data_IF_891779757154
#
_entry.id   IF_891779757154
#
_cell.length_a   1.000
_cell.length_b   1.000
_cell.length_c   1.000
_cell.angle_alpha   90.00
_cell.angle_beta   90.00
_cell.angle_gamma   90.00
#
_symmetry.space_group_name_H-M   'P 1'
#
loop_
_entity.id
_entity.type
_entity.pdbx_description
1 polymer ?
#
# COMPACT_ATOMS: atom_id res chain seq x y z
N UNK A 1 66.39 -3.86 -50.98
CA UNK A 1 66.28 -5.01 -51.63
C UNK A 1 66.11 -5.54 -51.69
N UNK A 2 64.99 -6.80 -51.98
CA UNK A 2 64.82 -8.16 -51.79
C UNK A 2 64.65 -8.78 -50.65
N UNK A 3 63.58 -9.88 -50.41
CA UNK A 3 62.85 -10.64 -51.09
C UNK A 3 62.42 -12.01 -49.89
N UNK A 4 61.39 -12.69 -49.12
CA UNK A 4 60.77 -13.92 -49.50
C UNK A 4 61.78 -15.05 -48.95
N UNK A 5 61.21 -15.71 -48.13
CA UNK A 5 61.37 -17.17 -48.26
C UNK A 5 60.40 -18.39 -47.19
N UNK A 6 59.33 -18.57 -47.50
CA UNK A 6 58.48 -19.59 -46.66
C UNK A 6 59.54 -20.75 -46.89
N UNK A 7 59.19 -21.34 -45.64
CA UNK A 7 59.17 -23.15 -45.68
C UNK A 7 58.37 -23.82 -45.15
N UNK A 8 57.40 -24.39 -45.24
CA UNK A 8 56.84 -25.07 -45.21
C UNK A 8 57.41 -27.05 -44.70
N UNK A 9 57.10 -27.34 -43.49
CA UNK A 9 57.01 -29.10 -43.42
C UNK A 9 55.67 -29.39 -42.75
N UNK A 10 55.31 -30.23 -43.36
CA UNK A 10 54.09 -31.08 -42.74
C UNK A 10 54.42 -32.29 -42.13
N UNK A 11 53.29 -32.68 -41.26
CA UNK A 11 53.34 -34.10 -41.52
C UNK A 11 53.29 -34.56 -40.01
N UNK A 12 52.77 -34.63 -38.92
CA UNK A 12 52.13 -35.84 -38.35
C UNK A 12 50.92 -36.44 -37.90
N UNK A 13 50.18 -36.92 -38.38
CA UNK A 13 49.04 -37.96 -38.68
C UNK A 13 49.35 -39.34 -37.75
N UNK A 14 48.28 -39.91 -37.15
CA UNK A 14 48.17 -41.14 -36.18
C UNK A 14 48.23 -41.04 -34.68
N UNK A 15 47.77 -41.21 -33.66
CA UNK A 15 46.95 -42.68 -33.61
C UNK A 15 45.17 -41.80 -33.19
N UNK A 16 44.18 -42.17 -33.90
CA UNK A 16 42.83 -41.77 -32.83
C UNK A 16 42.39 -43.65 -32.59
N UNK A 17 42.11 -43.47 -31.93
CA UNK A 17 41.31 -45.06 -30.94
C UNK A 17 40.20 -44.52 -30.60
N UNK A 18 39.18 -45.76 -31.17
CA UNK A 18 37.53 -45.47 -31.16
C UNK A 18 37.23 -45.21 -29.60
N UNK A 19 36.56 -44.29 -29.39
CA UNK A 19 35.90 -43.92 -27.74
C UNK A 19 34.72 -44.45 -28.05
N UNK A 20 33.72 -45.28 -26.46
CA UNK A 20 32.93 -45.71 -26.52
C UNK A 20 31.74 -44.40 -26.52
N UNK A 21 30.32 -45.16 -27.02
CA UNK A 21 29.08 -44.44 -27.01
C UNK A 21 28.78 -44.11 -25.73
N UNK A 22 29.03 -43.37 -24.65
CA UNK A 22 27.90 -43.39 -23.53
C UNK A 22 26.72 -42.55 -24.00
N UNK A 23 25.77 -43.54 -23.98
CA UNK A 23 24.13 -42.82 -24.15
C UNK A 23 24.09 -41.91 -23.31
N UNK A 24 23.93 -41.10 -23.02
CA UNK A 24 23.32 -39.86 -21.99
C UNK A 24 22.06 -40.35 -21.43
N UNK A 25 21.21 -40.47 -20.53
CA UNK A 25 20.05 -40.38 -20.01
C UNK A 25 19.35 -39.27 -20.31
N UNK A 26 17.75 -38.84 -21.06
CA UNK A 26 17.36 -38.05 -20.83
C UNK A 26 17.41 -37.23 -19.50
N UNK A 27 17.78 -35.79 -19.57
CA UNK A 27 17.71 -35.23 -18.48
C UNK A 27 16.35 -34.52 -18.34
N UNK A 28 15.33 -35.38 -17.58
CA UNK A 28 14.45 -34.75 -17.24
C UNK A 28 14.41 -33.04 -17.04
N UNK A 29 14.12 -32.23 -17.59
CA UNK A 29 14.50 -30.82 -17.16
C UNK A 29 13.18 -30.35 -16.52
N UNK A 30 13.11 -30.39 -15.33
CA UNK A 30 12.12 -29.98 -14.26
C UNK A 30 11.69 -28.57 -14.77
N UNK A 31 11.27 -28.06 -15.46
CA UNK A 31 10.55 -26.82 -16.08
C UNK A 31 9.65 -25.86 -14.50
N UNK A 32 10.78 -25.36 -13.83
CA UNK A 32 10.19 -24.69 -12.96
C UNK A 32 9.16 -23.42 -13.52
N UNK A 33 8.15 -23.65 -12.79
CA UNK A 33 6.94 -22.19 -13.36
C UNK A 33 7.58 -21.12 -12.75
N UNK A 34 8.38 -20.14 -13.40
CA UNK A 34 8.49 -18.77 -12.81
C UNK A 34 7.35 -18.50 -11.89
N UNK A 35 7.37 -18.74 -10.75
CA UNK A 35 6.41 -17.62 -10.20
C UNK A 35 6.41 -16.19 -10.63
N UNK A 36 5.12 -15.81 -10.63
CA UNK A 36 4.73 -14.35 -10.91
C UNK A 36 5.50 -13.29 -10.11
N UNK A 37 6.85 -12.51 -10.01
CA UNK A 37 7.27 -12.04 -9.46
C UNK A 37 7.27 -10.25 -10.11
N UNK A 38 5.93 -10.04 -9.56
CA UNK A 38 5.86 -8.44 -9.81
C UNK A 38 7.15 -7.93 -9.65
N UNK A 39 7.78 -6.99 -10.32
CA UNK A 39 8.87 -6.12 -10.75
C UNK A 39 8.71 -5.12 -9.47
N UNK A 40 9.59 -5.30 -8.53
CA UNK A 40 9.54 -4.29 -7.70
C UNK A 40 9.92 -2.97 -8.06
N UNK A 41 8.68 -2.12 -7.68
CA UNK A 41 8.85 -1.15 -8.04
C UNK A 41 9.11 0.33 -6.79
N UNK A 42 10.15 0.60 -6.38
CA UNK A 42 10.44 1.37 -5.45
C UNK A 42 10.29 2.95 -5.67
N UNK A 43 8.81 3.02 -5.06
CA UNK A 43 7.64 4.68 -5.35
C UNK A 43 8.28 5.16 -4.90
N UNK A 44 9.51 5.15 -3.80
CA UNK A 44 9.94 6.34 -3.24
C UNK A 44 11.83 5.75 -2.45
N UNK A 45 12.25 5.47 -3.43
CA UNK A 45 13.84 4.89 -3.66
C UNK A 45 14.46 6.03 -2.37
N UNK A 46 15.66 5.50 -1.57
CA UNK A 46 16.24 6.18 -0.53
C UNK A 46 17.57 7.06 -1.02
N UNK A 47 17.11 8.33 -0.28
CA UNK A 47 17.41 9.60 -1.41
C UNK A 47 19.14 9.18 -0.51
N UNK A 48 20.04 9.87 -1.15
CA UNK A 48 21.53 9.82 -0.64
C UNK A 48 21.66 10.47 0.69
N UNK A 49 22.55 9.45 1.59
CA UNK A 49 22.86 9.64 2.94
C UNK A 49 23.43 11.27 3.01
N UNK A 50 22.64 12.73 3.62
CA UNK A 50 23.58 13.72 3.71
C UNK A 50 23.43 14.28 5.26
N UNK A 51 24.45 14.46 5.71
CA UNK A 51 24.51 15.22 7.26
C UNK A 51 24.22 16.51 6.97
N UNK A 52 22.61 16.86 7.30
CA UNK A 52 22.29 18.52 7.98
C UNK A 52 22.95 18.87 8.80
N UNK A 53 23.53 19.99 8.90
CA UNK A 53 24.42 20.56 10.18
C UNK A 53 26.06 20.14 10.32
N UNK A 54 26.35 20.58 11.74
CA UNK A 54 27.53 19.97 12.11
C UNK A 54 27.55 19.49 13.07
N UNK A 55 29.15 18.73 14.04
CA UNK A 55 28.96 18.15 15.34
C UNK A 55 28.53 19.07 16.35
N UNK A 56 28.36 20.32 16.31
CA UNK A 56 28.38 20.92 17.30
C UNK A 56 26.77 21.99 16.79
N UNK A 57 26.10 21.49 16.36
CA UNK A 57 24.87 22.26 15.61
C UNK A 57 23.76 21.40 16.73
N UNK A 58 23.05 22.48 17.36
CA UNK A 58 21.79 21.39 18.42
C UNK A 58 20.87 21.36 17.59
N UNK A 59 20.47 20.03 17.40
CA UNK A 59 19.26 19.59 17.11
C UNK A 59 17.91 20.42 17.47
N UNK A 60 17.31 20.78 15.63
CA UNK A 60 15.71 21.92 16.18
C UNK A 60 14.79 20.27 16.51
N UNK A 61 14.59 20.91 17.93
CA UNK A 61 13.26 20.41 18.18
C UNK A 61 11.80 20.61 18.45
N UNK A 62 10.94 20.05 17.46
CA UNK A 62 9.49 20.66 16.67
C UNK A 62 8.76 21.20 18.10
N UNK A 63 8.37 22.05 18.05
CA UNK A 63 7.24 22.65 19.29
C UNK A 63 6.27 21.54 19.81
N UNK A 64 5.68 20.74 20.98
CA UNK A 64 5.09 20.26 21.20
C UNK A 64 3.98 20.92 21.01
N UNK A 65 2.65 20.32 20.15
CA UNK A 65 1.01 20.42 20.29
C UNK A 65 0.42 18.83 20.79
N UNK A 66 -0.23 19.21 22.21
CA UNK A 66 -1.26 18.63 22.73
C UNK A 66 -2.26 18.03 21.66
N UNK A 67 -2.85 19.00 20.51
CA UNK A 67 -4.00 18.37 19.70
C UNK A 67 -3.21 17.79 18.47
N UNK A 68 -1.87 18.01 18.39
CA UNK A 68 -1.70 17.10 17.15
C UNK A 68 -0.45 15.88 17.93
N UNK A 69 -0.96 15.97 19.07
CA UNK A 69 0.30 14.81 20.14
C UNK A 69 -1.50 13.36 20.90
N UNK A 70 -1.30 14.13 21.93
CA UNK A 70 -2.45 13.55 23.29
C UNK A 70 -3.98 13.34 22.82
N UNK A 71 -3.79 14.17 21.80
CA UNK A 71 -5.75 14.27 22.19
C UNK A 71 -6.08 13.67 21.43
N UNK A 72 -5.08 13.87 20.03
CA UNK A 72 -5.55 13.20 18.84
C UNK A 72 -5.60 11.63 18.84
N UNK A 73 -4.63 11.36 19.47
CA UNK A 73 -4.76 9.65 20.07
C UNK A 73 -5.85 9.36 20.79
N UNK A 74 -5.64 10.19 22.33
CA UNK A 74 -7.52 9.64 23.06
C UNK A 74 -8.50 9.45 21.91
N UNK A 75 -8.81 10.70 21.49
CA UNK A 75 -9.72 10.61 20.36
C UNK A 75 -10.11 9.35 19.44
N UNK A 76 -8.99 9.12 18.94
CA UNK A 76 -9.00 8.39 17.87
C UNK A 76 -9.47 6.93 18.54
N UNK A 77 -8.59 6.60 19.88
CA UNK A 77 -8.95 5.49 20.57
C UNK A 77 -10.25 5.36 20.90
N UNK A 78 -10.70 6.35 21.61
CA UNK A 78 -12.27 6.87 22.40
C UNK A 78 -13.16 6.40 20.78
N UNK A 79 -13.54 7.11 19.74
CA UNK A 79 -13.78 6.91 18.57
C UNK A 79 -13.86 5.24 18.08
N UNK A 80 -12.73 4.32 18.27
CA UNK A 80 -12.68 3.14 17.95
C UNK A 80 -13.04 2.45 18.87
N UNK A 81 -13.24 2.52 20.23
CA UNK A 81 -14.07 1.79 20.95
C UNK A 81 -15.87 2.10 21.07
N UNK A 82 -15.45 3.20 20.85
CA UNK A 82 -17.53 3.69 20.70
C UNK A 82 -17.82 2.78 19.26
N UNK A 83 -17.07 2.78 18.64
CA UNK A 83 -17.62 1.96 17.29
C UNK A 83 -17.60 0.70 17.52
N UNK A 84 -16.87 -0.23 18.09
CA UNK A 84 -17.36 -1.49 18.70
C UNK A 84 -19.21 -1.98 18.83
N UNK A 85 -19.38 -1.26 20.02
CA UNK A 85 -20.77 -1.63 20.02
C UNK A 85 -22.00 -1.18 19.10
N UNK A 86 -21.57 -0.18 18.33
CA UNK A 86 -22.14 0.42 17.28
C UNK A 86 -22.16 -0.39 16.14
N UNK A 87 -21.42 -1.25 15.70
CA UNK A 87 -21.07 -1.91 14.72
C UNK A 87 -22.05 -3.64 15.05
N UNK A 88 -21.58 -3.80 16.13
CA UNK A 88 -22.77 -4.96 16.72
C UNK A 88 -23.90 -4.75 17.52
N UNK A 89 -24.78 -3.56 17.41
CA UNK A 89 -25.85 -3.21 17.42
C UNK A 89 -26.99 -3.41 16.57
N UNK A 90 -26.58 -3.28 15.36
CA UNK A 90 -27.56 -3.94 14.25
C UNK A 90 -27.75 -4.98 14.39
N UNK A 91 -26.77 -6.08 14.37
CA UNK A 91 -27.38 -7.85 14.83
C UNK A 91 -28.47 -8.24 15.85
N UNK A 92 -28.21 -7.39 17.32
CA UNK A 92 -29.07 -7.09 17.36
C UNK A 92 -30.35 -7.04 18.10
N UNK A 93 -30.26 -5.61 17.33
CA UNK A 93 -31.84 -4.93 17.09
C UNK A 93 -32.03 -5.19 16.24
N UNK A 94 -31.19 -5.76 14.97
CA UNK A 94 -32.43 -6.33 13.67
C UNK A 94 -32.58 -4.34 12.32
N UNK A 95 -32.72 -3.65 13.12
CA UNK A 95 -33.11 -2.50 12.63
C UNK A 95 -33.10 -1.03 13.41
N UNK A 96 -32.32 -0.55 13.21
CA UNK A 96 -31.53 0.89 13.95
C UNK A 96 -32.75 1.97 14.13
N UNK A 97 -32.71 2.46 14.74
CA UNK A 97 -33.70 4.03 14.99
C UNK A 97 -31.91 5.15 14.18
N UNK A 98 -33.16 5.46 13.22
CA UNK A 98 -32.28 6.68 12.43
C UNK A 98 -31.40 7.38 13.05
N UNK A 99 -31.35 7.71 14.64
CA UNK A 99 -30.65 8.21 15.48
C UNK A 99 -29.42 7.15 15.86
N UNK A 100 -29.11 5.96 15.88
CA UNK A 100 -28.61 5.19 16.06
C UNK A 100 -27.76 4.95 14.89
N UNK A 101 -28.16 5.04 13.85
CA UNK A 101 -27.84 4.68 12.65
C UNK A 101 -26.80 5.55 11.62
N UNK A 102 -27.32 6.97 12.27
CA UNK A 102 -26.66 8.18 11.75
C UNK A 102 -25.25 8.15 13.17
N UNK A 103 -25.52 7.61 14.09
CA UNK A 103 -24.27 8.08 15.08
C UNK A 103 -23.07 6.43 14.16
N UNK A 104 -23.58 5.52 13.95
CA UNK A 104 -23.02 4.19 13.40
C UNK A 104 -22.21 5.24 12.11
N UNK A 105 -23.05 5.71 11.13
CA UNK A 105 -22.63 6.18 9.93
C UNK A 105 -21.60 7.41 9.76
N UNK A 106 -22.06 8.41 10.66
CA UNK A 106 -20.59 9.47 11.43
C UNK A 106 -19.49 9.35 11.87
N UNK A 107 -19.70 8.00 13.00
CA UNK A 107 -18.44 7.80 13.60
C UNK A 107 -17.70 6.94 12.40
N UNK A 108 -17.97 6.66 11.79
CA UNK A 108 -17.17 5.19 10.20
C UNK A 108 -16.61 6.28 9.66
N UNK A 109 -18.10 7.59 9.28
CA UNK A 109 -16.69 8.40 8.52
C UNK A 109 -15.80 9.24 9.07
N UNK A 110 -15.88 9.62 10.31
CA UNK A 110 -14.76 10.59 11.14
C UNK A 110 -13.73 9.41 11.60
N UNK A 111 -14.34 8.29 11.63
CA UNK A 111 -12.65 6.89 11.87
C UNK A 111 -11.99 6.75 10.31
N UNK A 112 -12.70 6.86 9.19
CA UNK A 112 -12.04 6.55 8.52
C UNK A 112 -11.26 7.79 7.89
N UNK A 113 -11.97 9.19 8.24
CA UNK A 113 -10.89 10.26 7.50
C UNK A 113 -10.02 10.15 8.39
N UNK A 114 -9.68 10.07 9.21
CA UNK A 114 -8.83 9.96 10.30
C UNK A 114 -7.30 9.00 9.97
N UNK A 115 -7.99 7.64 9.94
CA UNK A 115 -7.43 6.11 9.39
C UNK A 115 -6.62 6.87 7.72
N UNK A 116 -7.39 7.70 6.73
CA UNK A 116 -6.69 7.51 5.51
C UNK A 116 -5.91 8.52 5.78
N UNK A 117 -6.24 9.95 6.58
CA UNK A 117 -5.39 11.10 7.15
C UNK A 117 -3.96 10.52 7.79
N UNK A 118 -3.72 9.37 8.32
CA UNK A 118 -2.55 8.84 8.93
C UNK A 118 -1.81 8.22 8.05
N UNK A 119 -2.31 7.61 7.11
CA UNK A 119 -1.51 6.90 5.99
C UNK A 119 -1.32 7.80 4.77
N UNK A 120 -1.65 8.99 4.49
CA UNK A 120 -1.01 10.53 3.95
C UNK A 120 -0.20 10.47 4.69
N UNK A 121 0.13 10.58 5.86
CA UNK A 121 1.06 11.57 6.73
C UNK A 121 2.43 10.80 6.34
N UNK A 122 1.98 9.34 6.55
CA UNK A 122 2.69 8.36 6.57
C UNK A 122 3.70 7.84 5.26
N UNK A 123 3.19 7.72 4.12
CA UNK A 123 3.50 7.46 3.01
C UNK A 123 3.83 8.49 1.75
N UNK A 124 3.45 9.97 2.51
CA UNK A 124 3.87 10.73 1.38
C UNK A 124 4.41 11.98 2.35
N UNK A 125 5.51 12.22 2.64
CA UNK A 125 6.18 13.25 3.55
C UNK A 125 6.22 14.51 2.68
N UNK A 126 6.00 15.36 3.84
CA UNK A 126 5.93 17.32 3.24
C UNK A 126 7.57 17.34 2.88
N UNK A 127 8.27 16.89 3.57
CA UNK A 127 10.08 17.23 3.02
C UNK A 127 10.21 16.87 1.94
N UNK A 128 9.81 15.54 1.28
CA UNK A 128 9.94 14.65 -0.18
C UNK A 128 9.22 14.92 -1.26
N UNK A 129 7.78 15.12 -1.18
CA UNK A 129 6.64 15.37 -2.00
C UNK A 129 5.55 16.05 -1.41
N UNK A 130 5.94 17.15 -0.79
CA UNK A 130 4.86 17.93 -0.39
C UNK A 130 3.74 19.04 -1.42
N UNK A 131 4.29 18.95 -2.65
CA UNK A 131 2.49 19.27 -3.37
C UNK A 131 1.57 17.95 -3.59
N UNK A 132 2.53 16.68 -3.50
CA UNK A 132 1.41 15.54 -3.74
C UNK A 132 0.62 15.26 -2.37
N UNK A 133 1.51 15.40 -1.20
CA UNK A 133 0.79 15.26 0.10
C UNK A 133 -0.34 16.50 -0.08
N UNK A 134 -0.34 17.38 -0.29
CA UNK A 134 -1.09 18.86 -0.16
C UNK A 134 -2.48 18.37 -1.23
N UNK A 135 -2.11 17.28 -2.44
CA UNK A 135 -3.27 17.39 -3.60
C UNK A 135 -3.90 16.12 -2.69
N UNK A 136 -3.75 15.05 -1.85
CA UNK A 136 -4.11 13.81 -1.37
C UNK A 136 -4.84 14.85 0.13
N UNK A 137 -4.31 15.53 0.58
CA UNK A 137 -4.83 16.20 1.92
C UNK A 137 -6.39 17.03 1.06
N UNK A 138 -6.28 17.34 0.38
CA UNK A 138 -7.10 18.16 -0.42
C UNK A 138 -8.35 17.30 -1.01
N UNK A 139 -7.95 16.03 -1.75
CA UNK A 139 -8.95 15.30 -1.94
C UNK A 139 -9.58 14.29 -1.01
N UNK A 140 -9.05 14.18 0.31
CA UNK A 140 -9.71 13.25 1.59
C UNK A 140 -10.59 14.60 2.21
N UNK A 141 -10.51 15.58 1.82
CA UNK A 141 -11.49 16.26 2.58
C UNK A 141 -12.43 16.40 1.77
N UNK A 142 -12.51 16.63 0.34
CA UNK A 142 -13.44 16.60 -0.83
C UNK A 142 -13.99 14.99 -0.31
N UNK A 143 -13.51 14.23 -0.77
CA UNK A 143 -14.18 12.63 -0.43
C UNK A 143 -15.00 12.47 0.63
N UNK A 144 -14.51 13.32 1.77
CA UNK A 144 -15.12 12.92 3.23
C UNK A 144 -16.34 14.04 3.29
N UNK A 145 -16.60 14.85 2.57
CA UNK A 145 -17.55 16.01 2.44
C UNK A 145 -19.06 15.08 1.31
N UNK A 146 -18.37 14.27 0.59
CA UNK A 146 -18.92 14.04 -0.38
C UNK A 146 -19.94 12.57 -0.16
N UNK A 147 -18.84 11.64 0.65
CA UNK A 147 -19.18 10.81 1.75
C UNK A 147 -20.40 11.51 2.75
N UNK A 148 -20.22 12.34 3.43
CA UNK A 148 -20.91 12.87 4.32
C UNK A 148 -21.98 13.07 4.13
N UNK A 149 -22.37 14.05 2.64
CA UNK A 149 -24.13 14.23 2.37
C UNK A 149 -24.72 12.93 1.67
N UNK A 150 -23.65 12.06 1.10
CA UNK A 150 -24.45 10.95 0.93
C UNK A 150 -25.40 10.13 1.79
N UNK A 151 -24.24 10.39 2.94
CA UNK A 151 -24.66 9.43 4.16
C UNK A 151 -26.25 10.38 4.47
N UNK A 152 -25.64 11.53 4.52
CA UNK A 152 -26.63 12.44 4.94
C UNK A 152 -28.26 12.16 3.91
N UNK A 153 -28.02 12.03 3.09
CA UNK A 153 -29.05 11.84 1.55
C UNK A 153 -29.80 10.68 2.35
N UNK A 154 -28.76 9.28 2.55
CA UNK A 154 -29.02 8.04 2.85
C UNK A 154 -29.97 7.93 4.37
N UNK A 155 -29.76 9.06 5.04
CA UNK A 155 -30.21 8.52 6.43
C UNK A 155 -31.71 9.87 6.09
N UNK A 156 -31.59 10.39 5.86
CA UNK A 156 -33.16 11.70 5.51
C UNK A 156 -34.12 11.23 4.17
N UNK A 157 -33.55 10.93 3.94
CA UNK A 157 -34.40 10.70 2.01
C UNK A 157 -34.50 9.60 1.62
N UNK A 158 -34.23 8.47 2.08
CA UNK A 158 -33.77 6.91 2.18
C UNK A 158 -34.06 6.22 3.26
N UNK A 159 -33.41 4.75 3.45
CA UNK A 159 -34.09 4.04 4.03
C UNK A 159 -33.20 3.56 5.57
N UNK A 160 -31.75 4.72 5.43
CA UNK A 160 -30.95 4.59 6.41
C UNK A 160 -29.70 3.51 5.95
N UNK A 161 -28.32 3.35 6.58
CA UNK A 161 -27.21 2.36 5.90
C UNK A 161 -27.46 1.24 6.30
N UNK A 162 -27.86 0.63 7.22
CA UNK A 162 -27.98 -0.65 7.65
C UNK A 162 -28.85 -1.58 7.10
N UNK A 163 -30.17 -0.81 7.17
CA UNK A 163 -31.48 -1.19 6.35
C UNK A 163 -31.00 -1.39 4.64
N UNK A 164 -30.47 -0.72 4.08
CA UNK A 164 -29.78 -0.37 2.80
C UNK A 164 -28.95 -1.86 2.82
N UNK A 165 -27.90 -1.92 3.55
CA UNK A 165 -27.11 -3.44 3.58
C UNK A 165 -27.76 -4.49 3.65
N UNK A 166 -28.53 -4.66 4.98
CA UNK A 166 -29.83 -5.74 4.68
C UNK A 166 -30.57 -6.05 3.49
N UNK A 167 -31.18 -5.29 2.44
CA UNK A 167 -31.58 -5.20 1.52
C UNK A 167 -30.61 -5.71 0.39
N UNK A 168 -30.06 -5.61 0.11
CA UNK A 168 -28.15 -6.18 -0.32
C UNK A 168 -28.35 -7.35 0.02
N UNK A 169 -28.23 -7.47 0.74
CA UNK A 169 -27.35 -8.91 1.51
C UNK A 169 -29.01 -10.00 1.33
N UNK A 170 -30.25 -9.79 1.45
CA UNK A 170 -30.77 -10.39 1.09
C UNK A 170 -31.72 -10.30 -0.44
N UNK A 171 -30.94 -9.61 -1.34
CA UNK A 171 -30.82 -9.38 -2.86
C UNK A 171 -30.89 -10.39 -3.56
N UNK A 172 -31.97 -11.80 -3.88
CA UNK A 172 -31.35 -12.51 -4.29
C UNK A 172 -31.49 -12.14 -6.17
N UNK A 173 -30.48 -12.67 -6.68
CA UNK A 173 -30.40 -12.61 -8.48
C UNK A 173 -31.58 -13.16 -8.98
#
# INVERSE_FOLDING_TARGET
MASSALRSSAFRRAFAAPRPVVSSPSAITARVAGFHASPTRAILPPLPQKISGTVNDPVVVPHSSYAHGSYHWTMERALSIGLIPLTIAPFAAGSLSPVVDGLLVGSILVHSHIGFQSAIIDYFPVWRVPMVRKGLMWLLNLCTVLVGIGFYEFETNDVGLTEAIKRIWSARA
#
